data_IF_322219289870
#
_entry.id   IF_322219289870
#
_cell.length_a   1.000
_cell.length_b   1.000
_cell.length_c   1.000
_cell.angle_alpha   90.00
_cell.angle_beta   90.00
_cell.angle_gamma   90.00
#
_symmetry.space_group_name_H-M   'P 1'
#
loop_
_entity.id
_entity.type
_entity.pdbx_description
1 polymer ?
#
# COMPACT_ATOMS: atom_id res chain seq x y z
N UNK A 1 6.74 11.70 2.14
CA UNK A 1 6.55 10.25 1.60
C UNK A 1 5.30 11.42 0.59
N UNK A 2 5.55 10.93 -1.23
CA UNK A 2 5.33 10.77 -2.16
C UNK A 2 3.82 9.87 -2.16
N UNK A 3 2.59 10.79 -2.79
CA UNK A 3 1.85 9.70 -3.12
C UNK A 3 1.91 9.60 -4.42
N UNK A 4 1.46 8.54 -5.30
CA UNK A 4 1.45 8.16 -6.88
C UNK A 4 0.26 7.31 -6.50
N UNK A 5 -1.12 7.49 -7.39
CA UNK A 5 -2.09 7.18 -7.69
C UNK A 5 -1.99 7.12 -9.41
N UNK A 6 -2.13 5.72 -9.20
CA UNK A 6 -1.73 4.53 -10.03
C UNK A 6 -3.36 4.54 -11.33
N UNK A 7 -3.38 5.43 -12.22
CA UNK A 7 -4.62 4.72 -12.84
C UNK A 7 -4.50 4.08 -14.46
N UNK A 8 -5.31 2.64 -15.07
CA UNK A 8 -4.46 2.41 -16.56
C UNK A 8 -5.97 3.37 -17.19
N UNK A 9 -4.93 3.50 -18.49
CA UNK A 9 -3.25 3.48 -18.93
C UNK A 9 -2.50 3.48 -18.76
N UNK A 10 -1.40 2.81 -17.91
CA UNK A 10 -0.57 3.72 -17.41
C UNK A 10 0.57 4.87 -17.84
N UNK A 11 0.16 6.36 -17.43
CA UNK A 11 1.44 6.89 -17.93
C UNK A 11 2.98 6.43 -18.03
N UNK A 12 3.36 6.39 -19.09
CA UNK A 12 4.49 6.58 -19.79
C UNK A 12 5.91 6.09 -18.48
N UNK A 13 5.55 8.02 -17.85
CA UNK A 13 6.68 8.08 -16.86
C UNK A 13 5.52 8.54 -15.63
N UNK A 14 5.94 7.53 -14.43
CA UNK A 14 5.01 7.71 -13.44
C UNK A 14 6.05 8.81 -12.45
N UNK A 15 7.31 8.89 -12.73
CA UNK A 15 8.34 9.94 -11.77
C UNK A 15 9.06 9.05 -11.12
N UNK A 16 9.53 7.90 -10.81
CA UNK A 16 9.71 7.15 -9.90
C UNK A 16 10.83 6.61 -9.78
N UNK A 17 11.69 6.16 -8.91
CA UNK A 17 13.15 6.13 -9.07
C UNK A 17 13.18 4.64 -9.58
N UNK A 18 14.06 4.32 -10.70
CA UNK A 18 14.35 3.40 -11.44
C UNK A 18 15.30 1.78 -9.92
N UNK A 19 15.18 2.08 -9.18
CA UNK A 19 15.34 0.86 -8.15
C UNK A 19 14.49 1.41 -6.69
N UNK A 20 13.25 0.42 -7.01
CA UNK A 20 12.56 0.61 -5.56
C UNK A 20 12.36 -0.63 -5.03
N UNK A 21 11.95 -0.98 -4.33
CA UNK A 21 11.32 -2.31 -3.21
C UNK A 21 10.31 -2.03 -2.83
N UNK A 22 9.20 -2.49 -3.17
CA UNK A 22 7.69 -2.27 -2.90
C UNK A 22 7.11 -3.57 -2.12
N UNK A 23 6.39 -3.12 -1.18
CA UNK A 23 5.44 -3.51 -0.36
C UNK A 23 4.27 -3.59 -0.65
N UNK A 24 3.71 -4.32 -1.27
CA UNK A 24 2.06 -4.78 -1.52
C UNK A 24 1.30 -5.36 -0.82
N UNK A 25 -0.36 -4.92 -0.86
CA UNK A 25 -1.07 -4.92 -0.18
C UNK A 25 -2.25 -4.11 0.48
N UNK A 26 -3.13 -4.69 0.72
CA UNK A 26 -4.19 -3.84 1.42
C UNK A 26 -4.17 -3.27 2.69
N UNK A 27 -3.21 -3.66 3.37
CA UNK A 27 -2.64 -2.63 4.51
C UNK A 27 -3.39 -2.47 6.10
N UNK A 28 -4.93 -2.79 5.46
CA UNK A 28 -6.20 -2.50 6.47
C UNK A 28 -5.74 -2.36 8.10
N UNK A 29 -5.69 -1.73 8.91
CA UNK A 29 -5.28 -1.97 10.38
C UNK A 29 -4.34 -2.34 10.47
N UNK A 30 -3.03 -1.48 9.95
CA UNK A 30 -1.79 -2.14 10.44
C UNK A 30 -1.67 -2.97 11.39
N UNK A 31 -2.12 -4.03 11.56
CA UNK A 31 -1.75 -4.88 12.95
C UNK A 31 -0.17 -5.45 12.54
N UNK A 32 0.63 -5.85 13.97
CA UNK A 32 1.56 -6.87 14.11
C UNK A 32 2.04 -7.36 12.48
N UNK A 33 0.75 -7.45 11.66
CA UNK A 33 2.05 -8.98 10.58
C UNK A 33 1.80 -7.54 9.56
N UNK A 34 1.04 -6.48 9.23
CA UNK A 34 1.82 -5.44 8.13
C UNK A 34 3.02 -4.73 8.26
N UNK A 35 2.84 -4.86 9.99
CA UNK A 35 4.57 -3.96 10.36
C UNK A 35 5.34 -4.84 9.74
N UNK A 36 5.71 -6.10 10.17
CA UNK A 36 6.69 -7.05 9.84
C UNK A 36 6.48 -7.03 8.60
N UNK A 37 5.96 -6.77 7.17
CA UNK A 37 6.01 -7.04 6.06
C UNK A 37 6.76 -5.58 5.70
N UNK A 38 6.21 -4.43 6.12
CA UNK A 38 6.84 -3.28 5.98
C UNK A 38 8.48 -3.03 6.73
N UNK A 39 8.50 -3.48 7.59
CA UNK A 39 10.01 -3.45 8.03
C UNK A 39 10.87 -4.48 7.24
N UNK A 40 10.52 -5.32 6.80
CA UNK A 40 10.98 -6.09 5.84
C UNK A 40 11.95 -5.37 4.49
N UNK A 41 10.29 -5.24 3.82
CA UNK A 41 11.49 -4.22 2.79
C UNK A 41 11.77 -3.13 3.42
N UNK A 42 11.51 -2.37 4.15
CA UNK A 42 12.22 -0.95 4.50
C UNK A 42 13.88 -2.10 4.82
N UNK A 43 14.09 -3.55 4.99
CA UNK A 43 15.58 -3.44 5.25
C UNK A 43 15.75 -4.24 4.16
N UNK A 44 15.21 -4.13 3.33
CA UNK A 44 15.54 -4.92 1.82
C UNK A 44 16.10 -3.31 0.98
N UNK A 45 15.34 -2.49 1.35
CA UNK A 45 15.46 -1.61 0.20
C UNK A 45 16.58 -0.69 0.91
N UNK A 46 17.35 -0.46 2.20
CA UNK A 46 18.27 -0.37 2.87
C UNK A 46 19.61 -0.99 1.88
N UNK A 47 19.48 -2.59 2.24
CA UNK A 47 20.58 -3.51 1.62
C UNK A 47 20.54 -3.14 0.45
N UNK A 48 20.04 -2.98 -0.26
CA UNK A 48 20.10 -3.12 -2.19
C UNK A 48 20.19 -1.31 -2.60
N UNK A 49 20.64 -0.49 -1.44
CA UNK A 49 20.41 1.21 -2.00
C UNK A 49 19.44 1.56 -2.92
N UNK A 50 17.99 0.78 -2.48
CA UNK A 50 16.88 1.12 -2.94
C UNK A 50 16.08 2.19 -2.78
N UNK A 51 14.99 2.43 -2.85
CA UNK A 51 13.69 3.19 -2.53
C UNK A 51 12.40 2.21 -1.66
N UNK A 52 12.06 2.76 -0.92
CA UNK A 52 10.94 2.15 -0.44
C UNK A 52 9.80 2.94 -0.84
N UNK A 53 8.87 1.97 -0.98
CA UNK A 53 7.24 2.28 -1.89
C UNK A 53 6.49 0.97 -1.04
N UNK A 54 5.09 1.58 -0.63
CA UNK A 54 3.96 0.43 -0.53
C UNK A 54 2.78 1.15 -1.81
N UNK A 55 2.48 -0.09 -2.25
CA UNK A 55 1.80 -0.14 -2.88
C UNK A 55 0.49 -0.66 -2.28
N UNK A 56 -0.92 0.08 -2.33
CA UNK A 56 -2.10 -0.30 -1.87
C UNK A 56 -3.22 -0.23 -2.86
N UNK A 57 -4.13 -0.73 -2.21
CA UNK A 57 -5.87 -0.55 -3.33
C UNK A 57 -6.60 0.17 -2.34
N UNK A 58 -7.13 1.53 -2.97
CA UNK A 58 -8.81 2.11 -2.09
C UNK A 58 -9.49 1.37 -2.30
N UNK A 59 -9.87 0.24 -2.81
CA UNK A 59 -10.85 -0.57 -2.54
C UNK A 59 -10.64 -2.04 -2.63
N UNK A 60 -11.44 -2.48 -1.47
CA UNK A 60 -11.47 -4.40 -1.02
C UNK A 60 -11.44 -4.72 -2.61
N UNK A 61 -10.48 -5.40 -3.11
CA UNK A 61 -10.10 -6.20 -4.11
C UNK A 61 -11.24 -7.31 -4.53
N UNK A 62 -12.28 -7.49 -3.59
CA UNK A 62 -13.65 -8.67 -3.80
C UNK A 62 -14.49 -7.77 -4.36
N UNK A 63 -14.57 -6.56 -4.04
CA UNK A 63 -15.39 -5.58 -4.82
C UNK A 63 -15.56 -5.63 -6.47
N UNK A 64 -14.21 -6.11 -6.97
CA UNK A 64 -14.39 -5.56 -8.30
C UNK A 64 -14.55 -7.11 -9.00
N UNK A 65 -14.87 -8.52 -8.25
CA UNK A 65 -14.88 -9.73 -8.55
C UNK A 65 -16.31 -10.08 -7.85
N UNK A 66 -16.68 -9.79 -7.34
CA UNK A 66 -18.16 -10.26 -6.41
C UNK A 66 -18.84 -9.10 -5.69
N UNK A 67 -20.33 -9.10 -6.03
CA UNK A 67 -21.63 -8.00 -4.84
C UNK A 67 -21.13 -8.50 -3.56
N UNK A 68 -20.40 -7.96 -2.98
CA UNK A 68 -20.73 -8.03 -1.86
C UNK A 68 -21.60 -7.61 -0.83
N UNK A 69 -21.47 -8.54 0.46
CA UNK A 69 -22.97 -7.91 1.54
C UNK A 69 -22.70 -6.82 2.28
N UNK A 70 -23.07 -5.76 2.90
CA UNK A 70 -22.86 -4.52 3.73
C UNK A 70 -22.55 -5.28 4.76
N UNK A 71 -22.09 -6.29 5.11
CA UNK A 71 -21.08 -6.72 6.42
C UNK A 71 -19.58 -7.05 5.88
N UNK A 72 -19.79 -7.71 4.41
CA UNK A 72 -18.45 -8.30 4.04
C UNK A 72 -17.57 -6.61 3.62
N UNK A 73 -18.32 -5.95 3.38
CA UNK A 73 -17.83 -4.36 3.23
C UNK A 73 -16.88 -3.70 4.17
N UNK A 74 -17.01 -4.01 5.00
CA UNK A 74 -16.39 -3.26 6.50
C UNK A 74 -14.79 -2.85 6.55
N UNK A 75 -14.41 -2.37 6.22
CA UNK A 75 -12.75 -1.62 6.38
C UNK A 75 -12.84 -1.67 7.47
N UNK A 76 -11.44 -2.55 8.79
CA UNK A 76 -10.77 -2.00 9.54
C UNK A 76 -10.66 -0.88 10.07
N UNK A 77 -10.13 0.12 9.27
CA UNK A 77 -10.20 1.34 9.26
C UNK A 77 -10.72 2.07 8.50
N UNK A 78 -11.06 3.44 8.67
CA UNK A 78 -11.53 4.21 7.51
C UNK A 78 -10.49 4.27 6.40
N UNK A 79 -11.17 4.43 5.41
CA UNK A 79 -10.11 4.66 3.95
C UNK A 79 -8.54 6.14 4.22
N UNK A 80 -9.43 7.21 4.73
CA UNK A 80 -8.78 8.11 4.88
C UNK A 80 -7.38 7.85 6.24
N UNK A 81 -7.86 6.86 7.43
CA UNK A 81 -6.94 6.85 8.50
C UNK A 81 -5.93 5.85 8.13
N UNK A 82 -5.84 4.72 6.93
CA UNK A 82 -5.06 3.91 6.57
C UNK A 82 -3.64 5.23 6.12
N UNK A 83 -4.17 6.02 5.44
CA UNK A 83 -3.37 7.26 4.68
C UNK A 83 -2.09 8.11 6.42
N UNK A 84 -2.94 8.28 7.33
CA UNK A 84 -2.51 8.83 8.59
C UNK A 84 -1.67 7.93 8.82
N UNK A 85 -1.71 6.60 9.28
CA UNK A 85 -0.47 5.75 9.83
C UNK A 85 0.58 5.19 8.49
N UNK A 86 0.71 5.47 7.72
CA UNK A 86 1.77 5.42 6.72
C UNK A 86 2.80 6.85 7.10
N UNK A 87 2.56 7.46 7.95
CA UNK A 87 2.60 9.00 7.54
C UNK A 87 3.38 8.73 8.87
N UNK A 88 3.15 8.26 10.13
CA UNK A 88 3.44 8.38 11.54
C UNK A 88 4.68 6.57 11.86
N UNK A 89 4.96 5.99 10.90
CA UNK A 89 5.49 4.81 11.11
C UNK A 89 6.79 4.05 9.65
N UNK A 90 7.21 4.81 9.08
CA UNK A 90 7.92 4.78 8.28
C UNK A 90 9.10 5.79 8.27
#
# INVERSE_FOLDING_TARGET
MKILRLHYPLAADTGYPEKTVIAMGFFDGFHKGHQAVLQRAKDEAAQRGAKLAVLTYDHHPALVYKKMTSHEKRYLTLLDYNWRYSKSSV
#
